data_IF_977329736545
#
_entry.id   IF_977329736545
#
_cell.length_a   1.000
_cell.length_b   1.000
_cell.length_c   1.000
_cell.angle_alpha   90.00
_cell.angle_beta   90.00
_cell.angle_gamma   90.00
#
_symmetry.space_group_name_H-M   'P 1'
#
loop_
_entity.id
_entity.type
_entity.pdbx_description
1 polymer ?
#
# COMPACT_ATOMS: atom_id res chain seq x y z
N UNK A 1 1.79 45.56 57.24
CA UNK A 1 2.73 43.62 57.53
C UNK A 1 1.91 43.11 56.23
N UNK A 2 2.56 42.44 55.07
CA UNK A 2 2.15 42.08 54.19
C UNK A 2 3.11 40.87 53.93
N UNK A 3 2.90 39.78 54.21
CA UNK A 3 3.85 38.46 54.31
C UNK A 3 4.03 38.12 52.53
N UNK A 4 5.10 38.20 52.08
CA UNK A 4 5.45 37.34 50.80
C UNK A 4 5.42 35.85 50.55
N UNK A 5 4.47 35.59 50.02
CA UNK A 5 4.44 33.73 49.48
C UNK A 5 5.83 33.33 48.69
N UNK A 6 6.79 32.98 48.76
CA UNK A 6 7.61 32.39 48.42
C UNK A 6 6.84 31.31 47.27
N UNK A 7 7.17 31.19 45.55
CA UNK A 7 6.70 30.35 45.05
C UNK A 7 7.65 29.60 44.84
N UNK A 8 7.45 28.46 45.65
CA UNK A 8 8.20 27.17 45.27
C UNK A 8 8.58 26.38 44.29
N UNK A 9 9.39 25.36 43.88
CA UNK A 9 10.36 24.95 42.77
C UNK A 9 9.49 24.11 41.99
N UNK A 10 8.05 24.52 41.47
CA UNK A 10 7.47 23.77 40.61
C UNK A 10 7.48 23.84 39.26
N UNK A 11 8.00 25.11 38.75
CA UNK A 11 8.59 24.76 37.58
C UNK A 11 9.33 24.22 36.96
N UNK A 12 10.17 23.80 37.90
CA UNK A 12 11.81 23.00 37.51
C UNK A 12 11.38 21.06 37.05
N UNK A 13 10.55 21.19 38.05
CA UNK A 13 9.95 19.62 37.31
C UNK A 13 8.90 19.43 36.32
N UNK A 14 8.31 20.33 35.68
CA UNK A 14 7.21 20.53 34.47
C UNK A 14 8.40 20.49 33.16
N UNK A 15 9.66 21.40 33.28
CA UNK A 15 10.41 21.24 32.11
C UNK A 15 11.90 20.05 32.13
N UNK A 16 11.52 19.34 33.49
CA UNK A 16 12.87 18.29 33.31
C UNK A 16 11.66 16.96 32.54
N UNK A 17 9.99 16.73 32.88
CA UNK A 17 9.62 16.32 32.36
C UNK A 17 9.36 16.11 30.80
N UNK A 18 9.43 17.31 30.12
CA UNK A 18 9.41 17.72 29.25
C UNK A 18 10.44 17.32 28.13
N UNK A 19 11.44 17.37 28.68
CA UNK A 19 12.94 17.21 27.74
C UNK A 19 13.17 15.31 28.42
N UNK A 20 12.63 14.61 28.74
CA UNK A 20 12.43 13.07 28.80
C UNK A 20 11.01 12.73 27.88
N UNK A 21 10.40 13.36 27.79
CA UNK A 21 9.36 12.74 26.91
C UNK A 21 9.68 13.06 24.88
N UNK A 22 10.83 14.35 24.60
CA UNK A 22 11.04 14.32 23.71
C UNK A 22 11.95 13.26 22.86
N UNK A 23 12.97 12.34 23.74
CA UNK A 23 13.20 10.90 23.12
C UNK A 23 12.63 9.81 23.27
N UNK A 24 11.58 9.97 23.31
CA UNK A 24 10.61 8.69 23.25
C UNK A 24 10.06 8.72 22.17
N UNK A 25 9.49 10.15 21.28
CA UNK A 25 8.62 9.87 20.00
C UNK A 25 9.59 9.73 18.72
N UNK A 26 10.75 9.69 18.87
CA UNK A 26 11.68 9.09 17.66
C UNK A 26 11.60 7.75 17.60
N UNK A 27 10.69 6.75 18.21
CA UNK A 27 11.26 6.06 18.20
C UNK A 27 10.37 4.92 17.42
N UNK A 28 9.25 5.19 16.97
CA UNK A 28 7.89 5.06 16.69
C UNK A 28 7.67 5.35 14.94
N UNK A 29 8.85 6.00 14.30
CA UNK A 29 8.61 6.02 13.08
C UNK A 29 9.34 5.46 11.94
N UNK A 30 9.75 4.26 11.88
CA UNK A 30 10.93 3.74 10.99
C UNK A 30 9.61 2.54 10.38
N UNK A 31 9.16 1.67 11.42
CA UNK A 31 8.00 0.85 10.96
C UNK A 31 6.56 1.42 9.94
N UNK A 32 6.30 2.49 10.78
CA UNK A 32 5.40 3.34 9.66
C UNK A 32 6.09 4.22 8.43
N UNK A 33 6.98 3.97 8.41
CA UNK A 33 8.10 5.19 7.23
C UNK A 33 8.03 3.74 6.41
N UNK A 34 8.03 2.22 6.62
CA UNK A 34 8.23 1.28 6.09
C UNK A 34 6.23 1.32 5.41
N UNK A 35 5.51 0.83 6.36
CA UNK A 35 4.11 0.85 6.02
C UNK A 35 3.34 2.12 5.69
N UNK A 36 3.90 3.29 5.34
CA UNK A 36 3.50 4.54 4.97
C UNK A 36 3.59 4.26 3.36
N UNK A 37 4.79 3.60 2.96
CA UNK A 37 4.78 3.61 1.13
C UNK A 37 4.40 2.50 0.27
N UNK A 38 3.33 1.74 1.09
CA UNK A 38 2.60 0.32 1.12
C UNK A 38 2.06 0.35 -0.10
N UNK A 39 2.35 -0.01 -1.13
CA UNK A 39 1.46 -0.33 -2.34
C UNK A 39 0.78 -1.09 -2.48
N UNK A 40 -0.09 -0.76 -2.06
CA UNK A 40 -1.46 -2.36 -1.86
C UNK A 40 -2.47 -2.44 -3.59
N UNK A 41 -1.66 -3.65 -4.04
CA UNK A 41 -2.34 -4.02 -5.30
C UNK A 41 -3.73 -4.15 -5.64
N UNK A 42 -4.28 -3.07 -5.35
CA UNK A 42 -6.16 -3.51 -5.57
C UNK A 42 -6.33 -3.44 -7.13
N UNK A 43 -4.95 -3.60 -7.82
CA UNK A 43 -5.61 -3.76 -9.22
C UNK A 43 -6.56 -5.44 -9.29
N UNK A 44 -7.43 -5.03 -10.23
CA UNK A 44 -8.25 -6.52 -10.39
C UNK A 44 -7.25 -7.75 -11.20
N UNK A 45 -7.72 -9.04 -10.60
CA UNK A 45 -6.95 -9.90 -10.92
C UNK A 45 -6.99 -9.90 -12.48
N UNK A 46 -6.08 -10.76 -12.92
CA UNK A 46 -6.35 -11.82 -14.61
C UNK A 46 -5.77 -10.32 -15.52
N UNK A 47 -5.07 -11.49 -16.27
CA UNK A 47 -3.89 -10.62 -17.05
C UNK A 47 -5.02 -9.73 -18.65
N UNK A 48 -5.98 -9.58 -18.69
CA UNK A 48 -7.38 -8.85 -19.09
C UNK A 48 -6.93 -7.99 -18.75
N UNK A 49 -7.78 -8.03 -17.36
CA UNK A 49 -8.05 -6.54 -16.57
C UNK A 49 -7.02 -5.91 -16.40
N UNK A 50 -5.48 -6.46 -16.37
CA UNK A 50 -4.75 -5.55 -16.13
C UNK A 50 -3.75 -4.84 -17.17
N UNK A 51 -4.41 -5.42 -18.43
CA UNK A 51 -3.94 -4.81 -19.51
C UNK A 51 -5.19 -3.89 -20.07
N UNK A 52 -6.00 -4.05 -19.63
CA UNK A 52 -7.44 -2.66 -19.36
C UNK A 52 -7.37 -1.70 -18.62
N UNK A 53 -5.87 -1.85 -17.57
CA UNK A 53 -5.83 -0.59 -16.65
C UNK A 53 -6.17 -1.19 -15.47
N UNK A 54 -7.52 -2.17 -15.09
CA UNK A 54 -8.13 -2.19 -14.22
C UNK A 54 -9.84 -1.89 -14.18
N UNK A 55 -9.74 -1.35 -15.77
CA UNK A 55 -10.98 -0.58 -15.96
C UNK A 55 -12.57 -1.32 -16.40
N UNK A 56 -13.22 -2.25 -15.67
CA UNK A 56 -13.43 -3.58 -15.67
C UNK A 56 -15.07 -3.57 -14.73
N UNK A 57 -14.89 -2.63 -14.57
CA UNK A 57 -16.15 -2.69 -13.36
C UNK A 57 -17.86 -2.49 -14.60
N UNK A 58 -17.63 -1.71 -15.35
CA UNK A 58 -18.66 -1.61 -16.43
C UNK A 58 -18.68 -2.98 -17.08
N UNK A 59 -17.43 -3.69 -17.71
CA UNK A 59 -17.15 -4.54 -18.55
C UNK A 59 -18.01 -6.08 -17.77
N UNK A 60 -17.84 -6.49 -16.73
CA UNK A 60 -17.73 -7.53 -15.99
C UNK A 60 -18.53 -8.69 -16.84
N UNK A 61 -17.68 -8.91 -17.60
CA UNK A 61 -18.11 -10.04 -18.55
C UNK A 61 -16.74 -11.58 -18.72
N UNK A 62 -15.98 -11.49 -17.67
CA UNK A 62 -14.99 -12.73 -17.15
C UNK A 62 -15.18 -13.12 -15.67
N UNK A 63 -14.92 -13.95 -15.26
CA UNK A 63 -14.40 -14.70 -13.80
C UNK A 63 -13.84 -13.61 -12.86
N UNK A 64 -13.48 -12.71 -13.25
CA UNK A 64 -12.76 -11.88 -12.10
C UNK A 64 -13.90 -10.92 -11.78
N UNK A 65 -15.01 -10.49 -12.40
CA UNK A 65 -16.33 -10.24 -11.76
C UNK A 65 -16.88 -10.91 -10.17
N UNK A 66 -16.06 -11.70 -10.10
CA UNK A 66 -16.53 -12.29 -9.01
C UNK A 66 -16.17 -11.70 -7.60
N UNK A 67 -14.76 -11.37 -7.91
CA UNK A 67 -14.20 -10.25 -6.71
C UNK A 67 -14.54 -8.66 -7.17
N UNK A 68 -14.61 -8.27 -8.36
CA UNK A 68 -14.66 -6.64 -8.97
C UNK A 68 -15.91 -6.42 -8.90
N UNK A 69 -17.01 -7.00 -9.35
CA UNK A 69 -18.55 -6.60 -10.01
C UNK A 69 -19.28 -7.85 -9.97
N UNK A 70 -19.51 -8.35 -8.46
CA UNK A 70 -20.37 -9.67 -8.75
C UNK A 70 -21.51 -9.56 -9.38
N UNK A 71 -22.10 -8.64 -9.80
CA UNK A 71 -23.54 -8.24 -10.69
C UNK A 71 -23.24 -8.38 -12.04
N UNK A 72 -22.01 -8.51 -12.20
CA UNK A 72 -21.25 -8.73 -14.22
C UNK A 72 -21.23 -10.33 -14.35
N UNK A 73 -20.74 -11.30 -13.23
CA UNK A 73 -21.34 -12.52 -13.50
C UNK A 73 -22.57 -12.91 -14.11
N UNK A 74 -23.28 -12.36 -14.28
CA UNK A 74 -24.23 -12.93 -15.51
C UNK A 74 -24.20 -12.70 -16.67
N UNK A 75 -23.13 -12.11 -17.37
CA UNK A 75 -22.98 -11.69 -18.66
C UNK A 75 -21.75 -13.12 -18.98
N UNK A 76 -21.39 -13.57 -17.79
CA UNK A 76 -20.71 -15.22 -18.58
C UNK A 76 -21.46 -16.09 -19.18
N UNK A 77 -21.96 -17.01 -20.17
CA UNK A 77 -22.52 -17.63 -20.69
C UNK A 77 -22.01 -18.84 -21.02
N UNK A 78 -21.28 -19.43 -20.45
CA UNK A 78 -20.28 -21.15 -20.47
C UNK A 78 -20.01 -21.31 -19.09
N UNK A 79 -19.49 -22.47 -18.90
CA UNK A 79 -18.53 -22.61 -17.08
C UNK A 79 -16.99 -22.19 -17.77
N UNK A 80 -16.41 -21.57 -17.02
CA UNK A 80 -15.02 -21.20 -17.13
C UNK A 80 -14.04 -21.39 -15.94
N UNK A 81 -13.33 -21.67 -16.10
CA UNK A 81 -11.91 -21.94 -15.27
C UNK A 81 -10.96 -20.94 -15.44
N UNK A 82 -10.26 -19.87 -14.53
CA UNK A 82 -9.23 -19.39 -14.89
C UNK A 82 -8.14 -19.50 -14.15
N UNK A 83 -6.75 -19.27 -14.21
CA UNK A 83 -5.86 -19.07 -14.00
C UNK A 83 -5.19 -17.70 -13.99
N UNK A 84 -3.99 -17.29 -13.29
CA UNK A 84 -3.26 -15.99 -13.43
C UNK A 84 -1.95 -16.43 -12.33
N UNK A 85 -1.10 -16.10 -13.30
CA UNK A 85 0.17 -16.05 -12.38
C UNK A 85 0.71 -14.80 -12.86
N UNK A 86 1.16 -13.80 -11.88
CA UNK A 86 1.61 -12.56 -11.82
C UNK A 86 2.51 -12.27 -11.27
N UNK A 87 3.45 -11.45 -11.66
CA UNK A 87 5.10 -10.84 -11.08
C UNK A 87 4.49 -9.34 -10.99
N UNK A 88 5.23 -8.94 -10.10
CA UNK A 88 5.04 -7.35 -9.23
C UNK A 88 6.56 -6.83 -8.92
N UNK A 89 6.63 -5.69 -9.53
CA UNK A 89 8.13 -5.07 -8.82
C UNK A 89 7.34 -3.60 -8.42
N UNK A 90 7.74 -3.25 -7.79
CA UNK A 90 7.71 -1.92 -6.98
C UNK A 90 8.74 -1.38 -6.28
N UNK A 91 8.84 -0.10 -6.21
CA UNK A 91 10.04 0.59 -5.40
C UNK A 91 9.48 1.16 -4.15
N UNK A 92 9.60 0.94 -3.06
CA UNK A 92 9.15 2.02 -2.02
C UNK A 92 10.26 3.07 -1.72
N UNK A 93 9.83 4.28 -1.79
CA UNK A 93 11.13 4.84 -1.63
C UNK A 93 11.05 5.59 -0.05
N UNK A 94 12.31 5.83 0.33
CA UNK A 94 12.21 6.07 2.12
C UNK A 94 13.58 7.27 2.13
N UNK A 95 13.28 8.21 3.17
CA UNK A 95 14.54 8.47 3.36
C UNK A 95 15.53 8.45 4.09
N UNK A 96 16.71 8.07 3.20
CA UNK A 96 18.09 7.87 4.02
C UNK A 96 18.72 8.16 4.76
N UNK A 97 19.61 9.78 4.22
CA UNK A 97 20.34 10.35 4.55
C UNK A 97 19.88 12.10 4.20
N UNK A 98 21.13 12.84 4.07
CA UNK A 98 21.10 14.08 4.21
C UNK A 98 20.71 15.30 4.93
N UNK A 99 20.30 16.18 5.02
CA UNK A 99 19.66 16.88 5.80
C UNK A 99 18.57 17.91 5.36
N UNK A 100 17.29 17.68 6.31
CA UNK A 100 16.12 18.34 6.24
C UNK A 100 15.72 19.30 6.20
N UNK A 101 16.67 20.39 7.21
CA UNK A 101 17.10 22.18 7.47
C UNK A 101 17.87 22.34 7.72
N UNK A 102 18.57 23.96 7.86
CA UNK A 102 19.62 24.46 8.14
C UNK A 102 21.00 23.84 7.00
N UNK A 103 22.12 24.13 7.59
CA UNK A 103 23.19 24.10 6.81
C UNK A 103 24.34 23.07 6.58
N UNK A 104 24.28 21.94 5.80
CA UNK A 104 25.38 20.67 6.53
C UNK A 104 26.71 21.83 7.49
N UNK A 105 27.24 20.70 7.97
CA UNK A 105 27.97 21.33 9.26
C UNK A 105 29.73 21.07 7.93
N UNK A 106 29.77 20.19 7.29
CA UNK A 106 30.66 19.93 6.39
C UNK A 106 31.38 18.52 6.95
N UNK A 107 31.04 18.19 8.24
CA UNK A 107 31.44 16.99 8.92
C UNK A 107 30.91 15.78 8.69
N UNK A 108 32.21 14.59 8.44
CA UNK A 108 31.94 13.36 8.53
C UNK A 108 31.36 13.40 6.84
N UNK A 109 29.92 13.05 7.09
CA UNK A 109 28.42 12.54 6.12
C UNK A 109 27.58 13.99 5.90
N UNK A 110 27.17 14.35 7.09
CA UNK A 110 26.76 15.90 6.91
C UNK A 110 27.57 17.15 6.10
N UNK A 111 27.10 16.46 4.59
CA UNK A 111 27.87 17.39 3.54
C UNK A 111 27.16 17.86 2.57
N UNK A 112 25.89 17.36 2.31
CA UNK A 112 24.57 17.49 0.90
C UNK A 112 23.68 18.32 1.95
N UNK A 113 22.83 19.66 1.26
CA UNK A 113 21.82 20.29 1.47
C UNK A 113 20.58 19.35 0.48
N UNK A 114 19.43 19.56 1.40
CA UNK A 114 17.97 18.22 1.38
C UNK A 114 18.26 17.04 1.73
N UNK A 115 16.86 16.39 1.65
CA UNK A 115 17.07 14.57 2.32
C UNK A 115 17.09 14.09 0.99
N UNK A 116 18.63 13.03 1.33
CA UNK A 116 18.40 11.63 0.10
C UNK A 116 17.66 10.63 0.21
N UNK A 117 17.01 10.30 -0.52
CA UNK A 117 15.94 9.46 -0.73
C UNK A 117 16.86 7.96 -1.45
N UNK A 118 16.57 6.76 -0.55
CA UNK A 118 16.32 5.40 -0.90
C UNK A 118 15.13 4.88 -1.52
N UNK A 119 15.76 3.68 -2.37
CA UNK A 119 14.37 3.08 -2.56
C UNK A 119 14.60 1.40 -2.24
N UNK A 120 13.57 0.55 -1.76
CA UNK A 120 13.40 -0.67 -2.01
C UNK A 120 13.21 -1.07 -3.47
N UNK A 121 14.23 -2.16 -3.94
CA UNK A 121 13.23 -3.07 -5.19
C UNK A 121 12.91 -4.14 -4.97
N UNK A 122 11.70 -4.52 -5.05
CA UNK A 122 11.08 -6.03 -4.33
C UNK A 122 10.25 -6.29 -5.85
N UNK A 123 10.76 -7.85 -5.82
CA UNK A 123 9.55 -8.49 -6.78
C UNK A 123 9.11 -9.63 -6.37
N UNK A 124 7.93 -9.55 -6.37
CA UNK A 124 7.24 -11.08 -6.09
C UNK A 124 6.41 -11.55 -7.41
N UNK A 125 6.58 -13.35 -7.11
CA UNK A 125 5.81 -13.99 -8.12
C UNK A 125 5.13 -14.74 -7.50
N UNK A 126 3.91 -14.91 -8.09
CA UNK A 126 2.90 -15.43 -7.36
C UNK A 126 1.58 -16.30 -8.23
N UNK A 127 1.02 -17.16 -7.76
CA UNK A 127 -0.41 -17.53 -8.45
C UNK A 127 -1.32 -16.82 -8.09
N UNK A 128 -1.71 -15.46 -8.32
CA UNK A 128 -2.44 -14.66 -8.32
C UNK A 128 -3.53 -14.83 -7.98
N UNK A 129 -4.51 -15.12 -8.57
CA UNK A 129 -5.70 -15.92 -9.36
C UNK A 129 -6.10 -16.57 -10.12
N UNK A 130 -6.77 -17.99 -9.15
CA UNK A 130 -7.79 -19.12 -10.00
C UNK A 130 -8.97 -18.79 -9.27
N UNK A 131 -10.21 -19.29 -9.73
CA UNK A 131 -11.36 -19.05 -10.29
C UNK A 131 -12.11 -19.97 -11.15
N UNK A 132 -13.45 -20.37 -10.26
CA UNK A 132 -14.39 -21.22 -11.33
C UNK A 132 -15.87 -20.66 -11.14
N UNK A 133 -16.25 -20.44 -12.58
CA UNK A 133 -17.69 -19.88 -12.18
C UNK A 133 -18.43 -20.61 -13.55
N UNK A 134 -19.84 -21.06 -12.87
CA UNK A 134 -21.14 -21.61 -13.66
C UNK A 134 -21.87 -20.74 -13.31
N UNK A 135 -22.67 -20.43 -14.81
CA UNK A 135 -23.66 -19.88 -14.79
C UNK A 135 -24.87 -21.12 -15.14
N UNK A 136 -26.17 -20.31 -14.19
CA UNK A 136 -27.03 -21.48 -14.92
C UNK A 136 -28.31 -20.41 -14.88
N UNK A 137 -28.95 -20.34 -16.50
CA UNK A 137 -30.08 -19.21 -16.60
C UNK A 137 -30.27 -18.30 -15.93
N UNK A 138 -30.83 -17.54 -14.98
CA UNK A 138 -30.62 -16.07 -14.63
C UNK A 138 -29.57 -15.97 -13.53
N UNK A 139 -28.97 -16.77 -12.86
CA UNK A 139 -27.93 -17.23 -11.79
C UNK A 139 -26.55 -17.64 -12.46
N UNK A 140 -25.73 -16.97 -11.39
CA UNK A 140 -24.09 -17.35 -12.02
C UNK A 140 -23.39 -17.47 -10.82
N UNK A 141 -22.54 -18.33 -10.49
CA UNK A 141 -21.71 -18.54 -8.80
C UNK A 141 -20.33 -19.29 -9.59
N UNK A 142 -19.72 -18.10 -8.69
CA UNK A 142 -18.30 -18.28 -8.44
C UNK A 142 -18.11 -18.48 -7.91
N UNK A 143 -16.16 -19.77 -7.49
CA UNK A 143 -15.21 -19.53 -6.27
C UNK A 143 -13.74 -18.79 -6.93
N UNK A 144 -13.40 -18.63 -6.07
CA UNK A 144 -11.98 -17.81 -6.44
C UNK A 144 -11.17 -17.76 -5.14
N UNK A 145 -9.98 -17.77 -5.74
CA UNK A 145 -8.86 -17.10 -4.97
C UNK A 145 -7.91 -16.01 -5.86
N UNK A 146 -7.78 -15.21 -4.82
CA UNK A 146 -7.30 -14.14 -5.24
C UNK A 146 -5.90 -13.81 -4.25
N UNK A 147 -4.62 -13.00 -5.04
CA UNK A 147 -3.50 -12.24 -4.06
C UNK A 147 -4.25 -10.91 -3.93
N UNK A 148 -4.47 -10.78 -2.28
CA UNK A 148 -4.62 -9.15 -2.18
C UNK A 148 -3.66 -8.21 -1.68
N UNK A 149 -2.85 -8.76 -1.25
CA UNK A 149 -0.91 -8.36 -1.20
C UNK A 149 0.01 -9.22 -0.76
N UNK A 150 1.12 -8.73 -1.39
CA UNK A 150 2.52 -9.70 -1.44
C UNK A 150 3.37 -8.96 -1.56
N UNK A 151 3.73 -7.99 -0.32
CA UNK A 151 5.16 -7.34 -0.35
C UNK A 151 5.71 -7.70 0.85
N UNK A 152 7.14 -7.74 0.39
CA UNK A 152 8.52 -7.52 1.14
C UNK A 152 9.32 -6.33 0.90
N UNK A 153 9.89 -6.17 1.86
CA UNK A 153 10.68 -4.71 1.41
C UNK A 153 11.79 -5.03 2.81
N UNK A 154 12.95 -4.62 2.40
CA UNK A 154 14.02 -4.15 3.18
C UNK A 154 14.69 -2.93 3.26
N UNK A 155 14.71 -2.10 4.38
CA UNK A 155 15.23 -1.20 4.32
C UNK A 155 16.77 -0.97 5.00
N UNK A 156 17.58 -0.11 4.83
CA UNK A 156 18.74 0.41 5.47
C UNK A 156 18.75 1.90 5.64
N UNK A 157 19.09 2.74 6.77
CA UNK A 157 19.40 4.17 6.85
C UNK A 157 20.21 4.81 6.94
N UNK A 158 21.43 5.64 6.63
CA UNK A 158 22.24 6.43 6.97
C UNK A 158 21.34 7.28 8.34
N UNK A 159 20.45 7.96 8.45
CA UNK A 159 19.96 8.95 8.99
C UNK A 159 19.84 10.39 8.81
N UNK A 160 19.38 11.31 8.33
CA UNK A 160 19.08 12.12 8.26
C UNK A 160 19.70 13.49 9.64
N UNK A 161 20.13 13.97 8.80
CA UNK A 161 20.05 15.59 9.57
C UNK A 161 19.30 16.36 9.72
N UNK A 162 18.95 17.50 10.96
CA UNK A 162 18.36 19.07 11.07
C UNK A 162 18.91 19.13 12.08
N UNK A 163 17.97 20.71 12.04
CA UNK A 163 19.01 21.79 12.94
C UNK A 163 17.04 21.21 13.99
N UNK A 164 17.47 21.59 15.26
CA UNK A 164 16.08 21.32 16.07
C UNK A 164 15.52 23.03 16.20
N UNK A 165 16.44 23.87 15.81
CA UNK A 165 16.07 25.67 16.24
C UNK A 165 16.21 26.18 14.63
N UNK A 166 15.10 26.77 13.86
CA UNK A 166 15.85 27.91 12.94
C UNK A 166 15.95 28.77 13.21
N UNK A 167 17.30 29.39 12.42
CA UNK A 167 18.48 30.10 12.82
C UNK A 167 19.31 30.07 13.55
N UNK A 168 19.84 28.90 14.19
CA UNK A 168 20.57 29.02 15.12
C UNK A 168 21.69 27.56 14.41
N UNK A 169 22.62 28.00 13.65
CA UNK A 169 23.18 26.92 12.43
C UNK A 169 24.06 25.99 13.54
N UNK A 170 23.90 24.53 13.07
CA UNK A 170 24.53 23.59 13.73
C UNK A 170 26.05 23.04 13.71
N UNK A 171 26.85 23.90 14.07
CA UNK A 171 28.10 23.41 14.36
C UNK A 171 28.87 22.23 15.46
N UNK A 172 30.46 22.17 14.93
CA UNK A 172 31.03 21.05 16.12
C UNK A 172 30.90 22.08 17.62
N UNK A 173 30.77 23.56 18.01
CA UNK A 173 30.47 23.78 19.08
C UNK A 173 29.35 24.01 19.65
N UNK A 174 28.14 23.89 18.84
CA UNK A 174 26.71 23.69 19.04
C UNK A 174 26.06 22.36 18.53
N UNK A 175 26.47 21.62 18.98
CA UNK A 175 25.87 20.24 18.09
C UNK A 175 24.63 19.85 18.88
N UNK A 176 24.71 20.20 20.27
CA UNK A 176 23.06 20.14 21.14
C UNK A 176 22.43 20.38 20.12
N UNK A 177 21.93 21.37 19.10
CA UNK A 177 21.11 21.92 18.34
C UNK A 177 20.71 20.89 16.62
N UNK A 178 21.63 20.04 17.00
CA UNK A 178 21.27 19.61 15.56
C UNK A 178 20.87 17.73 16.02
N UNK A 179 20.29 17.05 15.61
CA UNK A 179 19.44 15.97 15.28
C UNK A 179 19.94 15.36 14.40
N UNK A 180 20.28 14.02 14.72
CA UNK A 180 20.23 12.65 13.46
C UNK A 180 19.37 11.89 14.15
N UNK A 181 18.51 11.76 12.64
CA UNK A 181 17.80 10.39 13.01
C UNK A 181 18.45 9.27 13.29
N UNK A 182 18.29 8.17 14.16
CA UNK A 182 19.28 7.36 14.37
C UNK A 182 18.88 5.74 12.84
N UNK A 183 20.29 5.84 12.34
CA UNK A 183 20.34 4.85 11.45
C UNK A 183 19.41 3.89 12.11
N UNK A 184 18.94 2.90 10.87
CA UNK A 184 17.67 1.88 10.78
C UNK A 184 18.39 0.72 9.98
N UNK A 185 17.98 -0.63 10.34
CA UNK A 185 18.13 -1.90 9.53
C UNK A 185 16.43 -2.26 9.41
N UNK A 186 15.73 -2.39 8.35
CA UNK A 186 14.10 -3.08 8.85
C UNK A 186 13.79 -4.02 7.76
N UNK A 187 13.15 -5.02 8.25
CA UNK A 187 12.92 -5.99 6.99
C UNK A 187 11.11 -5.89 7.05
N UNK A 188 10.18 -5.90 6.35
CA UNK A 188 8.84 -6.33 6.51
C UNK A 188 8.36 -7.50 5.33
N UNK A 189 8.03 -8.22 6.03
CA UNK A 189 6.41 -9.28 5.37
C UNK A 189 5.29 -9.44 5.34
N UNK A 190 4.58 -8.93 4.49
CA UNK A 190 3.31 -8.85 4.59
C UNK A 190 2.50 -9.97 3.55
N UNK A 191 1.34 -10.67 3.92
CA UNK A 191 1.17 -11.69 2.93
C UNK A 191 -0.74 -11.22 3.30
N UNK A 192 -1.40 -11.27 2.44
CA UNK A 192 -3.19 -11.38 2.40
C UNK A 192 -3.94 -12.32 0.90
N UNK A 193 -3.86 -13.35 1.05
CA UNK A 193 -5.00 -14.03 0.36
C UNK A 193 -6.24 -13.76 0.61
N UNK A 194 -7.22 -13.94 -0.11
CA UNK A 194 -8.25 -14.30 -0.32
C UNK A 194 -9.08 -15.13 -1.30
N UNK A 195 -10.00 -15.83 -0.47
CA UNK A 195 -10.75 -16.98 -0.98
C UNK A 195 -12.80 -16.71 -0.70
N UNK A 196 -13.01 -16.46 -1.83
CA UNK A 196 -14.41 -15.96 -1.86
C UNK A 196 -15.16 -16.80 -2.64
N UNK A 197 -16.68 -17.13 -2.54
CA UNK A 197 -18.02 -17.42 -3.55
C UNK A 197 -19.10 -15.92 -3.42
N UNK A 198 -19.24 -16.16 -4.79
CA UNK A 198 -20.17 -15.12 -5.13
C UNK A 198 -21.02 -15.56 -6.40
N UNK A 199 -22.23 -14.81 -5.70
CA UNK A 199 -22.96 -15.32 -6.69
C UNK A 199 -24.00 -13.87 -7.25
N UNK A 200 -24.61 -14.57 -8.56
CA UNK A 200 -25.52 -13.24 -8.75
C UNK A 200 -26.43 -14.02 -9.61
N UNK A 201 -27.67 -12.42 -9.58
CA UNK A 201 -29.12 -12.98 -10.34
C UNK A 201 -29.18 -11.57 -11.54
N UNK A 202 -29.99 -12.16 -12.38
CA UNK A 202 -30.28 -11.31 -13.23
C UNK A 202 -31.74 -11.20 -12.89
N UNK A 203 -32.35 -10.27 -12.87
CA UNK A 203 -33.47 -9.36 -12.69
C UNK A 203 -34.59 -9.61 -13.84
N UNK A 204 -33.94 -8.43 -14.42
CA UNK A 204 -34.36 -8.14 -15.68
C UNK A 204 -33.54 -8.43 -16.63
N UNK A 205 -33.87 -8.23 -18.41
CA UNK A 205 -32.69 -8.98 -19.19
C UNK A 205 -31.87 -7.54 -19.12
N UNK A 206 -31.76 -6.44 -18.40
CA UNK A 206 -31.26 -5.18 -18.70
C UNK A 206 -29.91 -5.45 -17.39
N UNK A 207 -30.57 -5.86 -16.25
CA UNK A 207 -30.73 -5.89 -14.80
C UNK A 207 -29.77 -6.82 -13.86
N UNK A 208 -28.86 -6.82 -13.72
CA UNK A 208 -27.93 -7.94 -13.03
C UNK A 208 -27.71 -7.47 -11.33
N UNK A 209 -27.90 -8.21 -10.35
CA UNK A 209 -27.03 -7.91 -9.31
C UNK A 209 -26.24 -9.10 -8.56
N UNK A 210 -25.06 -9.20 -7.57
CA UNK A 210 -24.56 -10.14 -7.14
C UNK A 210 -24.12 -9.84 -6.01
N UNK A 211 -23.68 -10.53 -4.98
CA UNK A 211 -23.20 -11.10 -4.04
C UNK A 211 -21.92 -11.50 -3.65
N UNK A 212 -20.80 -11.46 -2.47
CA UNK A 212 -20.01 -12.12 -3.01
C UNK A 212 -19.59 -12.16 -1.25
N UNK A 213 -19.03 -13.26 -0.80
CA UNK A 213 -18.25 -13.36 0.41
C UNK A 213 -17.42 -14.22 0.62
N UNK A 214 -15.97 -13.56 1.02
CA UNK A 214 -15.04 -14.03 1.21
C UNK A 214 -14.29 -13.71 2.33
N UNK A 215 -13.18 -15.02 3.09
CA UNK A 215 -12.66 -15.07 3.81
C UNK A 215 -11.25 -14.35 3.40
N UNK A 216 -10.74 -14.11 3.90
CA UNK A 216 -8.76 -13.27 4.09
C UNK A 216 -8.42 -14.13 5.06
N UNK A 217 -7.00 -14.60 4.53
CA UNK A 217 -6.16 -14.62 5.24
C UNK A 217 -4.72 -13.75 5.67
N UNK A 218 -4.20 -13.48 6.68
CA UNK A 218 -3.68 -12.39 6.87
C UNK A 218 -2.35 -12.52 7.30
N UNK A 219 -1.09 -12.40 6.80
CA UNK A 219 0.31 -12.48 8.20
C UNK A 219 0.95 -11.23 7.84
N UNK A 220 1.57 -10.63 8.65
CA UNK A 220 2.91 -9.68 8.67
C UNK A 220 3.70 -10.02 9.91
N UNK A 221 4.84 -9.60 9.21
CA UNK A 221 6.17 -10.04 9.95
C UNK A 221 7.22 -8.65 9.74
N UNK A 222 7.29 -7.89 11.13
CA UNK A 222 7.88 -6.19 10.78
C UNK A 222 9.02 -6.51 11.67
N UNK A 223 10.33 -6.34 11.71
CA UNK A 223 11.59 -5.82 12.48
C UNK A 223 12.12 -5.03 11.93
N UNK A 224 12.30 -3.98 13.37
CA UNK A 224 12.89 -2.79 12.57
C UNK A 224 14.18 -2.74 13.81
N UNK A 225 15.60 -2.49 13.39
CA UNK A 225 16.59 -2.65 14.33
C UNK A 225 17.01 -0.87 14.31
N UNK A 226 17.48 -0.05 15.52
CA UNK A 226 17.96 1.35 15.18
C UNK A 226 19.18 1.04 16.03
N UNK A 227 20.24 2.11 15.32
CA UNK A 227 21.42 1.93 15.75
C UNK A 227 21.77 3.24 16.41
N UNK A 228 22.78 2.89 17.71
CA UNK A 228 23.41 4.10 18.18
C UNK A 228 24.22 4.76 16.70
N UNK A 229 24.43 5.69 17.65
CA UNK A 229 25.52 6.63 17.06
C UNK A 229 26.80 6.55 17.82
N UNK A 230 28.09 5.86 17.82
CA UNK A 230 28.97 6.09 18.45
C UNK A 230 29.34 8.09 18.77
N UNK A 231 28.85 8.35 19.50
CA UNK A 231 29.52 9.93 20.71
C UNK A 231 31.11 9.37 21.37
N UNK A 232 31.40 8.65 21.67
CA UNK A 232 32.68 8.88 22.18
C UNK A 232 33.64 9.63 21.74
N UNK A 233 34.20 9.67 20.17
CA UNK A 233 34.84 10.29 19.66
C UNK A 233 34.60 11.93 19.66
N UNK A 234 35.48 12.58 19.64
CA UNK A 234 35.69 14.25 20.02
C UNK A 234 34.90 14.51 18.47
N UNK A 235 34.55 15.28 18.79
CA UNK A 235 33.30 16.08 17.85
C UNK A 235 33.76 16.60 16.40
N UNK A 236 34.89 16.92 16.84
CA UNK A 236 36.44 17.28 15.58
C UNK A 236 36.33 16.55 14.42
N UNK A 237 36.49 15.07 14.67
CA UNK A 237 36.86 14.08 14.40
C UNK A 237 35.90 13.39 13.58
N UNK A 238 36.11 13.06 12.29
CA UNK A 238 35.04 12.16 10.98
C UNK A 238 35.09 10.80 11.78
N UNK A 239 33.86 10.69 12.68
CA UNK A 239 33.61 9.30 13.79
C UNK A 239 32.15 9.99 14.56
N UNK A 240 31.77 8.80 15.13
CA UNK A 240 30.43 9.63 15.78
C UNK A 240 29.47 9.73 15.35
N UNK A 241 28.81 10.67 15.78
CA UNK A 241 27.78 11.53 15.05
C UNK A 241 27.51 11.70 14.17
N UNK A 242 28.65 12.57 13.16
CA UNK A 242 28.69 12.94 11.85
C UNK A 242 29.79 11.65 10.90
N UNK A 243 29.78 10.52 11.71
CA UNK A 243 30.92 9.43 10.79
C UNK A 243 29.67 8.55 10.35
N UNK A 244 29.72 7.72 9.59
CA UNK A 244 29.28 6.59 9.08
C UNK A 244 28.69 5.44 10.18
N UNK A 245 27.53 5.21 9.93
CA UNK A 245 26.47 4.59 10.99
C UNK A 245 27.60 2.91 10.98
N UNK A 246 27.30 2.33 12.15
CA UNK A 246 27.94 0.82 12.34
C UNK A 246 26.40 0.11 12.45
N UNK A 247 26.00 -0.91 11.86
CA UNK A 247 25.22 -2.07 11.73
C UNK A 247 25.37 -3.15 12.38
N UNK A 248 26.34 -2.83 12.97
CA UNK A 248 27.02 -4.35 14.30
C UNK A 248 25.44 -4.33 15.33
N UNK A 249 25.30 -5.67 16.13
CA UNK A 249 24.63 -5.86 16.26
C UNK A 249 24.83 -5.71 17.91
N UNK A 250 26.08 -4.75 18.48
CA UNK A 250 26.26 -4.96 19.46
C UNK A 250 25.92 -3.21 19.79
N UNK A 251 25.88 -2.46 18.90
CA UNK A 251 25.05 -0.96 18.46
C UNK A 251 24.03 -0.89 18.17
N UNK A 252 23.10 -2.04 18.52
CA UNK A 252 21.75 -1.80 18.71
C UNK A 252 21.23 -1.23 19.73
N UNK A 253 20.51 -0.40 20.00
CA UNK A 253 19.91 0.22 20.74
C UNK A 253 17.92 0.21 21.05
N UNK A 254 17.41 -0.21 20.20
CA UNK A 254 16.18 -0.70 20.40
C UNK A 254 15.68 -1.98 19.10
N UNK A 255 15.29 -2.54 19.11
CA UNK A 255 14.57 -3.70 18.64
C UNK A 255 12.72 -3.17 18.10
N UNK A 256 12.04 -3.12 17.39
CA UNK A 256 10.68 -3.33 17.11
C UNK A 256 10.20 -4.47 15.65
N UNK A 257 9.36 -4.88 16.56
CA UNK A 257 8.30 -5.91 15.69
C UNK A 257 6.97 -5.68 15.85
N UNK A 258 6.39 -5.97 14.64
CA UNK A 258 5.16 -6.28 14.38
C UNK A 258 4.69 -7.41 13.75
N UNK A 259 4.04 -8.10 14.64
CA UNK A 259 3.70 -10.13 14.00
C UNK A 259 1.86 -9.63 14.23
N UNK A 260 1.29 -10.24 13.33
CA UNK A 260 0.16 -10.61 13.12
C UNK A 260 0.02 -11.50 12.25
N UNK A 261 -1.14 -12.62 12.64
CA UNK A 261 -1.65 -13.79 12.33
C UNK A 261 -3.37 -13.73 12.17
N UNK A 262 -3.90 -13.36 11.71
CA UNK A 262 -5.53 -13.31 11.89
C UNK A 262 -6.20 -13.74 10.55
N UNK A 263 -7.36 -14.49 10.60
CA UNK A 263 -9.03 -14.36 9.76
C UNK A 263 -9.83 -13.66 9.71
N UNK A 264 -10.31 -13.14 8.74
CA UNK A 264 -11.46 -12.23 8.99
C UNK A 264 -12.53 -12.50 7.13
N UNK A 265 -13.59 -12.16 7.91
CA UNK A 265 -14.69 -12.24 6.67
C UNK A 265 -15.19 -10.40 6.30
N UNK A 266 -14.59 -10.59 4.79
CA UNK A 266 -15.51 -9.39 4.05
C UNK A 266 -16.62 -9.73 3.04
N UNK A 267 -17.04 -8.68 3.00
CA UNK A 267 -18.52 -8.95 1.40
C UNK A 267 -17.97 -8.14 0.45
N UNK A 268 -18.73 -7.97 -0.75
CA UNK A 268 -18.51 -7.36 -1.60
C UNK A 268 -20.20 -7.23 -2.59
N UNK A 269 -20.46 -6.33 -2.74
CA UNK A 269 -21.67 -6.46 -3.78
C UNK A 269 -21.81 -5.86 -4.99
N UNK A 270 -22.47 -5.86 -5.85
CA UNK A 270 -22.46 -5.43 -7.43
C UNK A 270 -23.90 -5.53 -8.05
N UNK A 271 -23.31 -4.34 -9.05
CA UNK A 271 -24.73 -4.58 -9.90
C UNK A 271 -24.21 -4.54 -10.96
N UNK A 272 -24.82 -4.37 -12.18
CA UNK A 272 -24.57 -4.08 -14.07
C UNK A 272 -26.45 -3.96 -15.04
N UNK A 273 -25.96 -2.96 -15.23
CA UNK A 273 -27.25 -2.49 -16.11
C UNK A 273 -26.82 -2.26 -17.53
N UNK A 274 -27.32 -2.73 -18.26
CA UNK A 274 -27.18 -3.41 -19.74
C UNK A 274 -28.09 -2.62 -20.64
N UNK A 275 -28.59 -1.56 -20.94
CA UNK A 275 -29.77 -1.07 -21.67
C UNK A 275 -29.83 -1.37 -23.43
N UNK A 276 -28.45 -1.65 -23.89
CA UNK A 276 -28.69 -2.28 -25.00
C UNK A 276 -27.30 -3.16 -24.82
N UNK A 277 -26.77 -3.69 -26.05
CA UNK A 277 -25.91 -4.32 -26.41
C UNK A 277 -24.17 -3.56 -26.74
N UNK A 278 -24.39 -2.60 -27.01
CA UNK A 278 -23.68 -1.42 -26.74
C UNK A 278 -23.25 -0.37 -25.57
N UNK A 279 -24.08 -0.78 -24.64
CA UNK A 279 -23.92 0.14 -23.15
C UNK A 279 -23.82 -0.77 -22.16
N UNK A 280 -23.19 -0.73 -21.13
CA UNK A 280 -23.42 -1.68 -20.06
C UNK A 280 -22.62 -0.26 -18.97
N UNK A 281 -23.59 -0.70 -17.61
CA UNK A 281 -22.80 0.43 -16.70
C UNK A 281 -23.01 -0.48 -15.26
N UNK A 282 -21.54 -0.39 -14.62
CA UNK A 282 -21.29 -1.30 -13.73
C UNK A 282 -21.20 -0.51 -12.31
N UNK A 283 -21.39 -1.33 -11.16
CA UNK A 283 -21.50 -0.54 -9.67
C UNK A 283 -20.79 -1.50 -9.08
N UNK A 284 -19.53 -0.96 -8.12
CA UNK A 284 -19.98 -2.33 -7.09
C UNK A 284 -18.95 -1.12 -5.52
N UNK A 285 -19.36 -2.57 -4.48
CA UNK A 285 -18.77 -1.64 -3.24
C UNK A 285 -18.05 -3.11 -2.54
N UNK A 286 -17.05 -2.96 -2.38
CA UNK A 286 -15.76 -4.18 -1.52
C UNK A 286 -15.51 -4.04 -0.47
N UNK A 287 -15.61 -4.36 0.76
CA UNK A 287 -15.42 -3.77 2.54
C UNK A 287 -13.72 -4.86 2.61
N UNK A 288 -12.87 -3.65 3.28
CA UNK A 288 -11.97 -4.33 3.46
C UNK A 288 -11.96 -5.20 4.74
N UNK A 289 -11.75 -6.10 5.03
CA UNK A 289 -11.46 -6.25 6.64
C UNK A 289 -10.40 -5.70 7.58
N UNK A 290 -10.35 -5.43 8.92
CA UNK A 290 -9.59 -4.98 9.88
C UNK A 290 -8.99 -6.30 10.80
N UNK A 291 -7.45 -6.54 10.49
CA UNK A 291 -6.50 -7.70 11.17
C UNK A 291 -6.21 -7.33 12.47
N UNK A 292 -6.28 -8.32 13.50
CA UNK A 292 -5.56 -7.85 14.79
C UNK A 292 -4.26 -7.69 14.34
N UNK A 293 -3.60 -7.20 15.31
CA UNK A 293 -1.63 -6.77 14.89
C UNK A 293 -1.21 -6.87 16.37
N UNK A 294 -0.14 -7.03 16.78
CA UNK A 294 0.84 -6.40 17.81
C UNK A 294 1.83 -6.10 17.57
N UNK A 295 2.23 -5.05 18.61
CA UNK A 295 3.42 -4.49 18.49
C UNK A 295 3.94 -4.55 19.50
N UNK A 296 5.64 -4.53 19.72
CA UNK A 296 6.15 -4.75 20.58
C UNK A 296 7.50 -4.29 20.57
N UNK A 297 8.05 -3.31 21.63
CA UNK A 297 9.28 -3.10 21.32
C UNK A 297 10.62 -3.31 22.81
N UNK A 298 11.64 -3.71 22.28
CA UNK A 298 12.82 -4.04 23.06
C UNK A 298 14.31 -3.47 23.03
N UNK A 299 14.63 -2.99 24.38
CA UNK A 299 15.87 -2.26 24.33
C UNK A 299 17.27 -2.55 23.61
N UNK A 300 18.11 -2.36 24.04
CA UNK A 300 19.89 -2.84 23.90
C UNK A 300 19.97 -3.75 24.50
N UNK A 301 19.04 -4.18 25.71
CA UNK A 301 19.05 -5.75 26.35
C UNK A 301 18.64 -6.82 25.84
N UNK A 302 17.64 -6.81 24.87
CA UNK A 302 16.54 -7.69 24.73
C UNK A 302 15.18 -7.51 25.42
N UNK A 303 15.68 -6.55 26.23
CA UNK A 303 14.09 -6.26 27.22
C UNK A 303 12.40 -5.59 26.71
N UNK A 304 11.42 -6.06 26.86
CA UNK A 304 10.27 -5.27 26.83
C UNK A 304 10.38 -4.24 26.99
N UNK A 305 9.73 -3.41 26.46
CA UNK A 305 9.64 -1.76 26.64
C UNK A 305 8.29 -1.53 26.79
N UNK A 306 7.54 -1.08 27.77
CA UNK A 306 6.35 -0.53 27.77
C UNK A 306 5.42 -1.76 27.54
N UNK A 307 5.26 -3.44 27.56
CA UNK A 307 4.52 -4.56 27.08
C UNK A 307 4.38 -4.61 25.89
N UNK A 308 3.86 -5.73 25.64
CA UNK A 308 2.89 -5.50 24.07
C UNK A 308 1.94 -4.78 23.99
N UNK A 309 1.28 -4.18 22.67
CA UNK A 309 0.51 -3.00 22.49
C UNK A 309 -0.46 -3.99 21.20
N UNK A 310 -1.71 -4.14 21.65
CA UNK A 310 -2.66 -4.52 20.52
C UNK A 310 -3.22 -3.37 19.81
N UNK A 311 -2.93 -3.83 17.97
CA UNK A 311 -3.29 -2.84 17.11
C UNK A 311 -3.98 -3.80 16.07
N UNK A 312 -4.72 -2.35 15.35
CA UNK A 312 -5.19 -3.46 13.47
C UNK A 312 -4.29 -2.69 12.46
N UNK A 313 -4.61 -3.49 11.06
CA UNK A 313 -4.32 -3.33 10.59
C UNK A 313 -5.49 -3.54 9.29
N UNK A 314 -5.75 -2.37 8.81
CA UNK A 314 -7.37 -2.17 7.76
C UNK A 314 -6.96 -2.36 6.73
N UNK A 315 -7.25 -3.13 5.46
CA UNK A 315 -7.80 -3.13 4.40
C UNK A 315 -8.79 -2.11 3.54
N UNK A 316 -8.29 -0.88 3.19
CA UNK A 316 -9.17 -0.52 2.66
C UNK A 316 -10.49 -0.37 2.16
N UNK A 317 -11.63 -0.55 2.38
CA UNK A 317 -12.86 -0.25 1.23
C UNK A 317 -12.74 0.19 -0.04
N UNK A 318 -13.41 -0.55 -0.77
CA UNK A 318 -13.21 0.07 -2.32
C UNK A 318 -14.53 0.17 -2.99
N UNK A 319 -15.17 1.22 -3.35
CA UNK A 319 -15.99 1.71 -4.48
C UNK A 319 -15.75 1.73 -5.84
N UNK A 320 -16.66 1.26 -7.11
CA UNK A 320 -16.16 1.38 -7.95
C UNK A 320 -17.64 1.45 -8.99
N UNK A 321 -17.44 2.71 -9.73
CA UNK A 321 -18.42 2.91 -10.83
C UNK A 321 -17.80 3.01 -12.44
N UNK A 322 -18.41 1.80 -13.55
CA UNK A 322 -17.88 2.05 -14.52
C UNK A 322 -18.59 1.94 -15.41
N UNK A 323 -18.29 2.41 -16.40
CA UNK A 323 -18.95 1.93 -18.24
C UNK A 323 -18.08 1.60 -19.05
N UNK A 324 -18.57 1.10 -19.62
CA UNK A 324 -18.63 -0.22 -20.98
C UNK A 324 -19.20 0.67 -22.30
N UNK A 325 -18.68 0.81 -23.42
CA UNK A 325 -18.85 1.52 -24.68
C UNK A 325 -18.40 0.57 -26.00
N UNK A 326 -19.15 -0.21 -26.69
CA UNK A 326 -19.09 -1.01 -27.90
C UNK A 326 -19.53 0.26 -29.05
N UNK A 327 -18.72 0.84 -29.28
CA UNK A 327 -18.97 1.94 -30.88
C UNK A 327 -19.16 1.04 -32.28
N UNK A 328 -18.33 -0.01 -31.83
CA UNK A 328 -18.49 -1.10 -33.01
C UNK A 328 -18.26 -2.08 -32.34
N UNK A 329 -18.98 -3.45 -33.24
CA UNK A 329 -18.79 -4.65 -32.41
C UNK A 329 -16.97 -5.45 -31.82
N UNK A 330 -16.43 -5.00 -33.01
CA UNK A 330 -14.76 -5.21 -32.79
C UNK A 330 -13.88 -4.78 -31.31
N UNK A 331 -14.53 -3.37 -31.09
CA UNK A 331 -14.01 -2.36 -29.80
C UNK A 331 -14.83 -1.85 -28.64
N UNK A 332 -14.22 -2.35 -27.69
CA UNK A 332 -14.95 -2.31 -26.70
C UNK A 332 -13.73 -1.07 -25.61
N UNK A 333 -14.34 0.00 -25.20
CA UNK A 333 -13.71 1.14 -24.54
C UNK A 333 -14.74 1.00 -23.21
N UNK A 334 -13.50 0.96 -21.97
CA UNK A 334 -14.16 1.40 -20.80
C UNK A 334 -13.93 2.33 -20.01
N UNK A 335 -14.46 2.92 -18.94
CA UNK A 335 -14.18 3.96 -18.23
C UNK A 335 -14.47 3.87 -16.72
N UNK A 336 -13.51 3.52 -15.75
CA UNK A 336 -14.01 3.11 -14.70
C UNK A 336 -13.71 4.56 -13.09
N UNK A 337 -14.30 4.85 -12.85
CA UNK A 337 -13.97 5.83 -11.35
C UNK A 337 -14.31 4.72 -10.14
N UNK A 338 -12.67 4.71 -9.09
CA UNK A 338 -12.80 3.84 -8.40
C UNK A 338 -12.28 4.91 -7.08
N UNK A 339 -13.11 4.57 -6.20
CA UNK A 339 -12.67 5.49 -4.71
C UNK A 339 -11.47 4.69 -3.50
N UNK A 340 -10.47 4.33 -3.43
CA UNK A 340 -10.24 3.39 -2.09
C UNK A 340 -10.23 4.44 -1.20
N UNK A 341 -10.88 3.62 0.00
CA UNK A 341 -10.55 4.16 1.26
C UNK A 341 -9.34 4.15 2.20
N UNK A 342 -8.34 4.79 1.63
CA UNK A 342 -6.80 4.45 2.39
C UNK A 342 -6.90 5.13 3.53
N UNK A 343 -7.74 6.13 4.48
CA UNK A 343 -7.50 6.25 5.37
C UNK A 343 -8.33 5.51 6.36
N UNK A 344 -8.89 4.33 6.13
CA UNK A 344 -9.08 3.19 6.78
C UNK A 344 -7.89 2.40 7.52
N UNK A 345 -6.61 2.43 6.77
CA UNK A 345 -5.49 1.86 7.16
C UNK A 345 -4.63 2.66 8.05
N UNK A 346 -4.96 3.83 8.69
CA UNK A 346 -4.38 4.60 9.55
C UNK A 346 -5.22 4.79 10.92
N UNK A 347 -6.49 4.27 10.81
CA UNK A 347 -8.36 4.85 11.80
C UNK A 347 -7.96 4.09 12.63
N UNK A 348 -7.04 2.66 12.82
CA UNK A 348 -7.13 1.83 14.02
C UNK A 348 -5.57 1.26 13.96
N UNK A 349 -5.47 1.36 13.15
CA UNK A 349 -3.91 1.53 13.36
C UNK A 349 -3.13 2.41 14.70
N UNK A 350 -3.45 1.75 15.36
CA UNK A 350 -3.11 2.62 17.41
C UNK A 350 -1.46 2.75 17.21
N UNK A 351 -0.96 3.77 17.08
CA UNK A 351 0.06 3.92 16.53
C UNK A 351 0.91 4.03 18.35
N UNK A 352 1.06 2.76 18.71
CA UNK A 352 0.96 2.12 19.89
C UNK A 352 2.25 2.87 20.51
N UNK A 353 2.82 4.08 20.10
CA UNK A 353 4.17 4.53 21.04
C UNK A 353 3.93 5.83 21.25
N UNK A 354 2.85 6.61 20.75
CA UNK A 354 2.01 7.76 21.53
C UNK A 354 1.47 7.48 22.76
N UNK A 355 2.24 8.17 23.59
CA UNK A 355 1.94 8.41 24.79
C UNK A 355 0.46 8.72 24.48
N UNK A 356 -0.88 8.07 24.83
CA UNK A 356 -2.36 8.32 24.60
C UNK A 356 -2.63 9.96 24.65
N UNK A 357 -2.74 10.43 23.39
CA UNK A 357 -3.33 11.75 23.73
C UNK A 357 -2.10 12.59 22.87
N UNK A 358 -1.26 12.48 22.64
CA UNK A 358 -0.28 13.46 21.54
C UNK A 358 0.24 13.11 19.98
N UNK A 359 -0.28 13.88 19.14
CA UNK A 359 -0.14 14.01 17.84
C UNK A 359 -0.32 12.27 17.23
N UNK A 360 -1.49 11.66 17.03
CA UNK A 360 -1.91 10.68 16.46
C UNK A 360 -2.61 11.47 15.35
N UNK A 361 -3.67 12.20 15.43
CA UNK A 361 -4.04 12.95 14.42
C UNK A 361 -3.71 13.59 13.79
N UNK A 362 -1.96 13.90 13.79
CA UNK A 362 -1.10 14.60 13.10
C UNK A 362 -0.69 14.16 11.51
N UNK A 363 -1.29 12.62 11.82
CA UNK A 363 -0.91 11.31 10.56
C UNK A 363 -1.77 11.34 9.58
N UNK A 364 -1.61 11.71 8.65
CA UNK A 364 -2.82 12.05 7.76
C UNK A 364 -2.73 11.01 6.53
N UNK A 365 -3.56 10.81 6.23
CA UNK A 365 -3.59 9.63 4.63
C UNK A 365 -5.04 9.83 3.96
N UNK A 366 -5.15 10.21 2.90
CA UNK A 366 -6.53 10.66 2.24
C UNK A 366 -6.79 9.53 1.59
N UNK A 367 -8.43 9.27 1.11
CA UNK A 367 -8.84 8.33 -0.01
C UNK A 367 -8.41 8.59 -1.11
N UNK A 368 -7.79 7.32 -1.95
CA UNK A 368 -7.70 7.46 -3.21
C UNK A 368 -8.89 8.11 -4.13
N UNK A 369 -9.09 8.58 -5.23
CA UNK A 369 -9.80 8.44 -6.16
C UNK A 369 -8.96 8.22 -7.41
N UNK A 370 -9.10 7.40 -8.10
CA UNK A 370 -8.60 6.85 -9.25
C UNK A 370 -9.57 6.83 -10.24
N UNK A 371 -8.91 7.05 -11.40
CA UNK A 371 -9.84 7.41 -13.31
C UNK A 371 -8.86 6.34 -14.29
N UNK A 372 -9.95 5.22 -14.54
CA UNK A 372 -9.05 4.32 -15.37
C UNK A 372 -9.98 4.81 -16.71
N UNK A 373 -8.97 4.30 -18.09
CA UNK A 373 -9.81 4.30 -19.32
C UNK A 373 -8.91 3.68 -20.15
N UNK A 374 -9.47 2.73 -20.78
CA UNK A 374 -8.76 1.39 -22.03
C UNK A 374 -9.79 0.86 -22.82
N UNK A 375 -8.76 0.46 -23.29
CA UNK A 375 -9.71 -0.10 -25.06
C UNK A 375 -9.23 -1.49 -25.54
N UNK A 376 -9.98 -2.15 -25.77
CA UNK A 376 -9.81 -3.56 -26.36
C UNK A 376 -10.43 -3.92 -27.73
N UNK A 377 -9.06 -4.28 -29.09
CA UNK A 377 -9.85 -4.63 -30.22
C UNK A 377 -10.03 -5.75 -30.60
N UNK A 378 -11.15 -6.63 -31.10
CA UNK A 378 -11.00 -7.87 -30.97
C UNK A 378 -11.12 -7.95 -33.06
N UNK A 379 -10.01 -9.00 -32.92
CA UNK A 379 -9.69 -9.48 -34.51
C UNK A 379 -10.42 -10.80 -34.23
N UNK A 380 -11.91 -10.77 -35.54
CA UNK A 380 -12.28 -11.92 -35.49
C UNK A 380 -12.28 -12.52 -36.43
N UNK A 381 -12.76 -13.21 -37.30
CA UNK A 381 -12.78 -13.49 -38.70
C UNK A 381 -11.56 -14.47 -38.97
N UNK A 382 -10.93 -14.58 -37.94
CA UNK A 382 -9.27 -15.77 -38.14
C UNK A 382 -9.72 -17.13 -38.46
N UNK A 383 -8.49 -18.08 -39.21
CA UNK A 383 -8.59 -19.65 -39.45
C UNK A 383 -8.16 -20.02 -38.42
N UNK A 384 -9.27 -21.40 -38.51
CA UNK A 384 -9.27 -22.08 -37.43
C UNK A 384 -7.81 -22.97 -37.03
N UNK A 385 -7.58 -22.79 -35.62
CA UNK A 385 -8.88 -23.05 -34.58
C UNK A 385 -8.97 -21.56 -33.86
N UNK A 386 -8.34 -20.38 -34.48
CA UNK A 386 -8.47 -19.49 -34.20
C UNK A 386 -9.74 -18.44 -33.79
N UNK A 387 -10.20 -18.23 -32.58
CA UNK A 387 -11.68 -17.34 -32.53
C UNK A 387 -11.32 -16.24 -32.35
N UNK A 388 -10.77 -15.42 -31.94
CA UNK A 388 -10.03 -14.00 -31.75
C UNK A 388 -8.50 -14.33 -31.52
N UNK A 389 -8.32 -12.71 -31.45
CA UNK A 389 -6.84 -12.19 -31.40
C UNK A 389 -7.28 -11.10 -30.54
N UNK A 390 -6.92 -10.53 -29.53
CA UNK A 390 -7.22 -9.22 -28.78
C UNK A 390 -5.80 -8.18 -28.52
N UNK A 391 -6.21 -7.47 -28.76
CA UNK A 391 -5.33 -6.02 -28.43
C UNK A 391 -5.76 -5.36 -27.45
N UNK A 392 -4.94 -4.81 -26.56
CA UNK A 392 -5.41 -3.99 -25.05
C UNK A 392 -4.83 -2.89 -25.14
N UNK A 393 -5.09 -1.59 -24.24
CA UNK A 393 -4.11 -0.52 -23.51
C UNK A 393 -5.10 0.31 -22.89
N UNK A 394 -4.49 0.58 -22.29
CA UNK A 394 -5.29 1.68 -21.23
C UNK A 394 -3.76 2.47 -20.39
N UNK A 395 -4.35 3.28 -19.88
CA UNK A 395 -3.76 4.29 -18.50
C UNK A 395 -4.76 4.26 -17.38
N UNK A 396 -4.20 4.41 -16.20
CA UNK A 396 -4.93 5.42 -14.83
C UNK A 396 -4.24 5.95 -13.99
N UNK A 397 -4.50 6.74 -13.30
CA UNK A 397 -3.73 7.93 -12.57
C UNK A 397 -4.08 7.14 -10.97
N UNK A 398 -2.76 6.93 -10.33
CA UNK A 398 -3.05 6.75 -8.90
C UNK A 398 -2.50 7.83 -8.33
N UNK A 399 -3.46 7.93 -7.12
CA UNK A 399 -3.37 9.77 -6.38
C UNK A 399 -2.37 9.20 -5.00
N UNK A 400 -2.32 9.94 -4.51
CA UNK A 400 -0.65 10.15 -3.22
C UNK A 400 -1.52 9.00 -2.54
N UNK A 401 -1.11 8.51 -1.62
CA UNK A 401 -1.71 7.75 -0.46
C UNK A 401 -0.96 7.28 0.42
N UNK A 402 0.44 8.09 0.55
CA UNK A 402 1.75 7.90 1.43
C UNK A 402 1.08 8.39 2.80
N UNK A 403 1.06 8.09 4.05
CA UNK A 403 1.36 8.37 4.96
C UNK A 403 2.36 9.70 5.16
N UNK A 404 1.21 10.84 6.15
CA UNK A 404 2.27 12.26 5.95
C UNK A 404 1.76 12.82 6.93
N UNK A 405 2.93 13.99 7.98
CA UNK A 405 2.66 13.73 9.18
C UNK A 405 2.32 15.49 8.60
N UNK A 406 1.86 16.55 9.20
CA UNK A 406 1.28 17.68 9.54
C UNK A 406 1.37 18.24 10.92
N UNK A 407 1.66 17.91 11.99
CA UNK A 407 2.15 17.90 13.00
C UNK A 407 3.37 18.94 13.74
N UNK A 408 3.25 19.17 14.52
CA UNK A 408 4.73 20.41 14.64
C UNK A 408 5.91 19.56 14.99
N UNK A 409 6.19 17.95 14.75
CA UNK A 409 7.30 17.35 15.04
C UNK A 409 8.27 17.71 14.02
N UNK A 410 9.75 18.19 14.12
CA UNK A 410 10.36 17.76 12.63
C UNK A 410 11.07 16.63 12.59
N UNK A 411 11.48 15.73 13.54
CA UNK A 411 11.67 14.36 13.14
C UNK A 411 10.88 13.43 12.10
N UNK A 412 9.09 14.00 12.58
CA UNK A 412 8.09 13.33 12.05
C UNK A 412 7.64 14.04 10.36
N UNK A 413 7.69 15.10 10.82
CA UNK A 413 8.02 15.99 9.19
C UNK A 413 9.09 15.32 8.19
N UNK A 414 10.20 15.15 8.47
CA UNK A 414 11.34 14.38 8.21
C UNK A 414 10.70 12.86 7.26
N UNK A 415 10.55 12.12 7.98
CA UNK A 415 10.05 10.81 7.32
C UNK A 415 8.65 10.56 7.02
N UNK A 416 8.03 11.72 7.16
CA UNK A 416 6.74 11.38 6.59
C UNK A 416 6.52 12.30 5.89
N UNK A 417 6.72 11.82 4.45
CA UNK A 417 6.83 13.21 3.58
C UNK A 417 5.77 13.06 2.51
N UNK A 418 5.12 14.12 2.18
CA UNK A 418 3.54 13.55 1.08
C UNK A 418 4.46 13.14 -0.59
N UNK A 419 3.52 12.23 -1.11
CA UNK A 419 3.89 11.88 -2.02
C UNK A 419 3.54 12.30 -3.83
N UNK A 420 3.84 11.68 -4.60
CA UNK A 420 2.78 12.44 -5.59
C UNK A 420 2.07 11.38 -6.47
N UNK A 421 1.25 11.82 -7.12
CA UNK A 421 0.61 10.74 -7.51
C UNK A 421 1.26 10.52 -9.62
N UNK A 422 0.83 9.16 -9.36
CA UNK A 422 1.06 8.65 -10.66
C UNK A 422 0.84 8.13 -11.56
N UNK A 423 1.26 8.30 -13.13
CA UNK A 423 0.33 7.84 -13.98
C UNK A 423 0.79 6.43 -14.49
N UNK A 424 -0.08 5.34 -14.48
CA UNK A 424 0.03 4.06 -15.22
C UNK A 424 -0.27 3.99 -16.89
N UNK A 425 0.54 3.05 -17.21
CA UNK A 425 0.26 2.49 -18.82
C UNK A 425 -0.03 1.54 -18.23
N UNK A 426 -0.67 0.97 -19.12
CA UNK A 426 -1.27 -0.89 -18.91
C UNK A 426 -1.02 -1.04 -20.92
N UNK A 427 -0.84 -2.50 -21.24
CA UNK A 427 -1.14 -2.86 -22.53
C UNK A 427 -1.21 -4.46 -22.64
N UNK A 428 -1.60 -5.25 -23.17
CA UNK A 428 -1.64 -6.40 -23.27
C UNK A 428 -2.38 -7.19 -24.29
N UNK A 429 -2.32 -8.48 -24.94
CA UNK A 429 -2.71 -8.68 -25.96
C UNK A 429 -3.45 -10.31 -25.29
N UNK A 430 -4.18 -11.21 -26.30
CA UNK A 430 -4.87 -12.41 -25.96
C UNK A 430 -5.11 -13.28 -27.09
N UNK A 431 -5.36 -14.37 -27.27
CA UNK A 431 -4.81 -15.47 -27.94
C UNK A 431 -6.52 -16.28 -27.37
N UNK A 432 -7.65 -15.96 -28.23
CA UNK A 432 -8.72 -17.21 -27.87
C UNK A 432 -8.95 -18.03 -29.01
N UNK A 433 -9.25 -18.98 -28.70
CA UNK A 433 -9.43 -20.44 -29.33
C UNK A 433 -11.03 -21.10 -28.83
N UNK A 434 -11.82 -21.77 -29.38
CA UNK A 434 -13.13 -22.59 -29.07
C UNK A 434 -13.21 -22.27 -27.58
N UNK A 435 -12.52 -23.16 -26.84
CA UNK A 435 -12.34 -23.13 -25.28
C UNK A 435 -11.18 -22.91 -24.55
N UNK A 436 -10.43 -22.51 -24.98
CA UNK A 436 -9.22 -21.70 -24.31
C UNK A 436 -8.73 -20.02 -24.87
N UNK A 437 -8.61 -19.56 -23.45
CA UNK A 437 -8.24 -18.45 -24.04
C UNK A 437 -6.89 -17.65 -23.52
N UNK A 438 -5.84 -17.65 -24.01
CA UNK A 438 -4.38 -16.94 -22.73
C UNK A 438 -4.22 -15.58 -23.20
N UNK A 439 -4.33 -14.87 -22.00
CA UNK A 439 -3.46 -13.22 -22.24
C UNK A 439 -2.60 -13.01 -21.62
N UNK A 440 -1.98 -12.07 -22.11
CA UNK A 440 -0.54 -11.02 -21.31
C UNK A 440 -1.03 -10.09 -20.91
N UNK A 441 -0.49 -9.23 -19.67
CA UNK A 441 -0.85 -8.22 -19.64
C UNK A 441 0.50 -7.50 -18.40
N UNK A 442 0.83 -6.10 -19.00
CA UNK A 442 1.57 -5.20 -18.30
C UNK A 442 1.07 -3.96 -17.47
N UNK A 443 1.37 -3.81 -16.46
CA UNK A 443 1.17 -2.30 -16.22
C UNK A 443 2.97 -1.52 -15.53
N UNK A 444 2.95 -0.49 -16.10
CA UNK A 444 3.91 0.34 -15.98
C UNK A 444 3.75 1.96 -15.22
N UNK A 445 4.54 2.09 -13.63
CA UNK A 445 4.52 3.63 -13.21
C UNK A 445 5.76 3.96 -13.34
N UNK A 446 6.40 4.85 -12.41
CA UNK A 446 7.57 5.37 -12.26
C UNK A 446 8.15 4.28 -10.92
N UNK A 447 7.31 3.98 -10.28
CA UNK A 447 7.54 3.13 -9.08
C UNK A 447 7.00 1.32 -9.27
N UNK A 448 6.57 1.02 -10.05
CA UNK A 448 5.39 0.20 -9.81
C UNK A 448 5.77 -0.76 -11.14
N UNK A 449 6.25 -2.35 -11.50
CA UNK A 449 5.83 -2.71 -12.61
C UNK A 449 5.23 -4.24 -12.55
N UNK A 450 4.63 -4.38 -13.49
CA UNK A 450 3.41 -4.81 -13.36
C UNK A 450 3.49 -6.56 -14.21
N UNK A 451 3.44 -7.51 -14.53
CA UNK A 451 3.82 -8.50 -15.48
C UNK A 451 2.80 -9.55 -15.33
N UNK A 452 1.24 -10.39 -16.24
CA UNK A 452 0.76 -11.15 -15.48
C UNK A 452 0.34 -11.88 -16.69
N UNK A 453 0.38 -13.10 -16.36
CA UNK A 453 -0.21 -13.88 -17.71
C UNK A 453 -1.60 -14.72 -17.15
N UNK A 454 -2.24 -14.97 -18.12
CA UNK A 454 -3.56 -16.04 -17.73
C UNK A 454 -4.44 -16.80 -18.81
N UNK A 455 -4.51 -17.93 -17.80
CA UNK A 455 -5.23 -18.83 -19.08
C UNK A 455 -6.79 -18.80 -18.53
N UNK A 456 -7.77 -19.39 -19.28
CA UNK A 456 -9.37 -19.60 -19.28
C UNK A 456 -9.73 -20.57 -20.08
N UNK A 457 -10.18 -21.53 -19.32
CA UNK A 457 -10.79 -22.68 -20.17
C UNK A 457 -12.63 -22.79 -19.82
N UNK A 458 -12.85 -23.19 -20.68
CA UNK A 458 -14.51 -22.98 -20.84
C UNK A 458 -15.30 -24.13 -21.64
N UNK A 459 -16.04 -24.38 -21.19
CA UNK A 459 -16.75 -25.85 -21.19
C UNK A 459 -18.21 -25.98 -21.73
#
# INVERSE_FOLDING_TARGET
MLRGRSLGPAVGVVALICATFGVSTASAQVDYEIMSSLQFNFSNPGARSLAMAGALTGAGDDATGAWTNPGGLTNITRPEVGVEFRGFTFKTPFVDSGRFNGTPTQLGIDTQNGLTYSHTDNSTHSLSFVSAVVPKSRFAFAFYRTEVANYEADIQTVGPFFDQQTGTACTPTTRNRCFRIFPVSGSLDLQISNFGGSAAVRLTDQISVGVGVSFYDFEIDSVNRRFGLDTTLPQTQVGGFFGPPSYASTNVVATEFIEGEDSKVGVNIGASISPNDKFRIGASYRQGPKFDISYRREDATGATINGVHDSKFGVPDVISVGVLVKPVTALNVTVDYRRVQYSQLISEMGLGFTVKDVGVDDYVLDDGNEFRAAGEYLFTNLPSPLSAIALRGGFWRDPDHRIRYEGVFQSDSVLFQPGDSEMHYTGGGGIVFEKVQFDVGFDRSETVKTFSVSAVLRF
#
